data_IF_480663788722
#
_entry.id   IF_480663788722
#
_cell.length_a   1.000
_cell.length_b   1.000
_cell.length_c   1.000
_cell.angle_alpha   90.00
_cell.angle_beta   90.00
_cell.angle_gamma   90.00
#
_symmetry.space_group_name_H-M   'P 1'
#
loop_
_entity.id
_entity.type
_entity.pdbx_description
1 polymer ?
#
# COMPACT_ATOMS: atom_id res chain seq x y z
N UNK A 1 -34.85 -22.83 -8.96
CA UNK A 1 -33.93 -22.90 -9.77
C UNK A 1 -33.04 -22.24 -9.08
N UNK A 2 -32.03 -23.07 -8.16
CA UNK A 2 -31.26 -22.58 -7.40
C UNK A 2 -29.97 -22.12 -7.73
N UNK A 3 -29.38 -20.98 -7.51
CA UNK A 3 -28.26 -20.28 -8.17
C UNK A 3 -27.41 -20.71 -6.96
N UNK A 4 -26.80 -21.74 -7.66
CA UNK A 4 -25.43 -21.77 -6.85
C UNK A 4 -24.65 -20.59 -6.72
N UNK A 5 -24.48 -20.27 -5.90
CA UNK A 5 -23.51 -19.19 -5.71
C UNK A 5 -21.58 -19.56 -5.24
N UNK A 6 -21.14 -19.96 -6.06
CA UNK A 6 -19.68 -21.05 -6.19
C UNK A 6 -18.85 -20.16 -5.55
N UNK A 7 -18.78 -19.18 -4.75
CA UNK A 7 -17.59 -17.52 -4.39
C UNK A 7 -18.72 -17.54 -2.84
N UNK A 8 -19.54 -17.79 -2.16
CA UNK A 8 -20.01 -17.44 -0.86
C UNK A 8 -19.91 -18.72 -0.15
N UNK A 9 -18.68 -18.79 0.54
CA UNK A 9 -18.44 -20.08 1.92
C UNK A 9 -18.81 -19.33 3.26
N UNK A 10 -19.06 -19.92 4.09
CA UNK A 10 -19.43 -19.24 5.40
C UNK A 10 -18.35 -18.69 6.24
N UNK A 11 -17.83 -19.18 5.88
CA UNK A 11 -15.94 -18.52 6.66
C UNK A 11 -14.96 -16.94 5.51
N UNK A 12 -15.80 -16.91 4.39
CA UNK A 12 -15.44 -15.85 3.86
C UNK A 12 -15.30 -14.33 4.73
N UNK A 13 -14.41 -14.00 5.89
CA UNK A 13 -14.22 -12.97 6.08
C UNK A 13 -13.42 -11.65 5.89
N UNK A 14 -13.46 -12.08 3.96
CA UNK A 14 -12.75 -10.96 3.45
C UNK A 14 -13.78 -10.53 2.58
N UNK A 15 -14.14 -9.44 2.78
CA UNK A 15 -15.27 -8.74 2.28
C UNK A 15 -14.74 -8.00 1.27
N UNK A 16 -15.40 -7.80 0.15
CA UNK A 16 -14.78 -6.92 -1.14
C UNK A 16 -14.05 -5.59 -1.46
N UNK A 17 -15.17 -5.13 -0.05
CA UNK A 17 -14.39 -3.51 -0.41
C UNK A 17 -13.58 -3.84 0.90
N UNK A 18 -12.68 -4.65 1.55
CA UNK A 18 -11.54 -4.75 2.09
C UNK A 18 -10.39 -4.56 1.00
N UNK A 19 -10.06 -5.01 -0.05
CA UNK A 19 -10.08 -5.19 -1.34
C UNK A 19 -9.66 -3.83 -1.73
N UNK A 20 -10.30 -3.18 -1.77
CA UNK A 20 -10.72 -1.76 -3.03
C UNK A 20 -9.82 -0.87 -1.76
N UNK A 21 -10.54 -0.33 -0.52
CA UNK A 21 -9.69 0.41 0.49
C UNK A 21 -8.26 0.04 0.51
N UNK A 22 -7.51 -1.19 0.31
CA UNK A 22 -6.51 -1.39 0.31
C UNK A 22 -5.47 -1.11 -1.12
N UNK A 23 -6.16 -1.32 -2.06
CA UNK A 23 -5.78 -0.59 -3.82
C UNK A 23 -6.14 0.45 -3.67
N UNK A 24 -6.65 1.28 -3.07
CA UNK A 24 -6.95 2.92 -2.75
C UNK A 24 -5.49 3.43 -2.17
N UNK A 25 -4.86 2.31 -1.01
CA UNK A 25 -3.74 3.05 -0.35
C UNK A 25 -2.74 2.66 -1.16
N UNK A 26 -2.53 1.58 -1.65
CA UNK A 26 -1.35 1.30 -2.86
C UNK A 26 -1.18 2.06 -3.75
N UNK A 27 -2.64 2.53 -4.58
CA UNK A 27 -2.71 3.77 -5.75
C UNK A 27 -1.57 5.03 -4.34
N UNK A 28 -2.01 5.67 -3.86
CA UNK A 28 -1.38 6.43 -2.82
C UNK A 28 -0.01 6.37 -2.54
N UNK A 29 0.19 5.35 -1.99
CA UNK A 29 1.66 5.25 -1.78
C UNK A 29 2.48 5.27 -2.43
N UNK A 30 2.01 4.37 -3.81
CA UNK A 30 2.61 4.50 -5.48
C UNK A 30 3.25 5.52 -5.86
N UNK A 31 1.56 6.27 -6.22
CA UNK A 31 1.49 7.48 -6.51
C UNK A 31 2.83 8.75 -5.96
N UNK A 32 2.43 8.64 -4.33
CA UNK A 32 3.40 9.43 -3.98
C UNK A 32 4.97 9.48 -4.01
N UNK A 33 5.33 7.33 -3.90
CA UNK A 33 6.76 6.76 -4.44
C UNK A 33 7.45 7.45 -5.62
N UNK A 34 6.51 7.25 -6.48
CA UNK A 34 6.98 7.52 -7.92
C UNK A 34 7.07 9.21 -7.94
N UNK A 35 6.25 10.22 -7.59
CA UNK A 35 6.46 11.52 -7.19
C UNK A 35 7.66 12.10 -7.27
N UNK A 36 8.13 10.96 -5.48
CA UNK A 36 9.35 11.54 -5.04
C UNK A 36 10.75 11.13 -5.76
N UNK A 37 10.55 10.42 -6.20
CA UNK A 37 11.85 9.08 -7.44
C UNK A 37 12.01 9.99 -8.29
N UNK A 38 10.90 10.78 -9.11
CA UNK A 38 10.87 11.98 -10.15
C UNK A 38 11.28 12.95 -9.54
N UNK A 39 11.14 13.41 -8.78
CA UNK A 39 12.05 14.93 -8.00
C UNK A 39 13.14 14.23 -7.88
N UNK A 40 13.62 13.28 -7.34
CA UNK A 40 15.29 12.98 -7.07
C UNK A 40 16.23 12.50 -8.00
N UNK A 41 15.29 12.41 -9.05
CA UNK A 41 16.12 11.68 -10.79
C UNK A 41 16.38 12.47 -11.22
N UNK A 42 15.44 13.66 -11.49
CA UNK A 42 14.64 14.39 -12.53
C UNK A 42 13.96 15.58 -11.93
N UNK A 43 15.10 16.46 -11.13
CA UNK A 43 14.71 17.98 -10.55
C UNK A 43 14.00 19.06 -11.28
N UNK A 44 14.07 18.97 -12.91
CA UNK A 44 13.59 19.46 -13.55
C UNK A 44 12.12 19.23 -13.48
N UNK A 45 11.86 17.74 -14.08
CA UNK A 45 10.30 17.86 -14.12
C UNK A 45 10.12 17.51 -13.16
N UNK A 46 10.58 17.72 -11.28
CA UNK A 46 9.85 17.41 -10.65
C UNK A 46 9.30 18.63 -10.03
N UNK A 47 8.43 19.84 -10.87
CA UNK A 47 8.08 21.06 -10.23
C UNK A 47 6.46 20.90 -10.11
N UNK A 48 5.94 22.27 -9.72
CA UNK A 48 4.17 21.88 -9.45
C UNK A 48 3.22 21.96 -10.88
N UNK A 49 4.03 21.84 -11.86
CA UNK A 49 3.74 22.15 -13.35
C UNK A 49 3.06 20.37 -13.72
N UNK A 50 4.14 19.26 -12.85
CA UNK A 50 4.25 17.74 -13.29
C UNK A 50 2.80 17.23 -13.01
N UNK A 51 2.52 16.48 -14.55
CA UNK A 51 1.42 15.75 -14.26
C UNK A 51 1.72 14.74 -13.24
N UNK A 52 2.33 13.91 -13.17
CA UNK A 52 2.25 13.40 -12.13
C UNK A 52 2.65 13.88 -10.44
N UNK A 53 2.77 14.99 -10.23
CA UNK A 53 2.55 15.59 -9.12
C UNK A 53 1.33 16.43 -8.81
N UNK A 54 0.44 16.92 -9.94
CA UNK A 54 -0.90 16.97 -10.10
C UNK A 54 -1.90 16.19 -9.50
N UNK A 55 -1.47 14.90 -10.35
CA UNK A 55 -2.42 13.67 -10.20
C UNK A 55 -2.07 12.98 -8.54
N UNK A 56 -0.39 12.98 -7.84
CA UNK A 56 -0.53 12.83 -6.64
C UNK A 56 -1.10 13.77 -5.68
N UNK A 57 -1.43 15.13 -6.11
CA UNK A 57 -2.23 16.15 -4.91
C UNK A 57 -3.35 15.92 -4.90
N UNK A 58 -3.91 15.14 -5.78
CA UNK A 58 -5.44 14.93 -5.99
C UNK A 58 -5.98 13.33 -5.45
N UNK A 59 -4.79 12.64 -5.99
CA UNK A 59 -5.38 11.30 -5.96
C UNK A 59 -4.42 10.81 -4.67
N UNK A 60 -3.28 11.08 -3.97
CA UNK A 60 -2.64 10.32 -3.12
C UNK A 60 -3.20 10.97 -1.86
N UNK A 61 -3.94 12.12 -1.16
CA UNK A 61 -5.03 12.57 -0.46
C UNK A 61 -6.45 11.46 -0.51
N UNK A 62 -6.87 11.65 -1.89
CA UNK A 62 -8.14 11.83 -2.29
C UNK A 62 -7.89 9.84 -2.26
N UNK A 63 -7.48 8.93 -2.48
CA UNK A 63 -7.41 7.64 -2.55
C UNK A 63 -7.16 7.43 -0.97
N UNK A 64 -6.74 8.08 -0.01
CA UNK A 64 -6.61 7.70 1.73
C UNK A 64 -8.10 7.63 2.31
N UNK A 65 -8.49 8.88 1.58
CA UNK A 65 -10.06 9.50 2.41
C UNK A 65 -10.87 8.69 1.78
N UNK A 66 -10.85 8.23 0.84
CA UNK A 66 -12.04 7.13 0.23
C UNK A 66 -11.51 6.23 0.93
N UNK A 67 -10.29 5.35 1.04
CA UNK A 67 -9.75 4.33 1.57
C UNK A 67 -10.61 3.83 2.74
N UNK A 68 -10.42 5.03 3.47
CA UNK A 68 -10.79 5.62 5.40
C UNK A 68 -12.32 5.45 5.43
N UNK A 69 -12.74 5.70 4.23
CA UNK A 69 -14.04 5.79 4.30
C UNK A 69 -14.91 4.63 4.15
N UNK A 70 -14.21 4.20 3.32
CA UNK A 70 -14.71 2.82 3.21
C UNK A 70 -14.81 1.49 4.76
N UNK A 71 -13.67 1.43 4.92
CA UNK A 71 -12.90 0.90 6.30
C UNK A 71 -13.94 1.22 7.56
N UNK A 72 -14.33 2.79 7.61
CA UNK A 72 -14.83 3.10 8.51
C UNK A 72 -16.67 2.63 8.10
N UNK A 73 -16.90 2.54 7.00
CA UNK A 73 -18.42 1.93 7.19
C UNK A 73 -18.03 0.93 7.19
N UNK A 74 -17.28 -0.22 6.56
CA UNK A 74 -17.13 -1.81 6.76
C UNK A 74 -16.86 -1.83 9.04
N UNK A 75 -16.49 -0.93 9.22
CA UNK A 75 -16.08 -1.64 10.65
C UNK A 75 -17.50 -1.93 11.50
N UNK A 76 -17.56 -2.89 12.23
CA UNK A 76 -19.25 -3.49 12.91
C UNK A 76 -19.51 -2.21 14.03
N UNK A 77 -18.63 -1.33 14.45
CA UNK A 77 -18.97 0.20 15.10
C UNK A 77 -18.50 1.41 14.77
N UNK A 78 -18.96 1.70 13.54
CA UNK A 78 -18.18 3.02 13.00
C UNK A 78 -18.02 4.05 13.87
N UNK A 79 -19.14 4.37 14.84
CA UNK A 79 -19.14 5.50 15.47
C UNK A 79 -17.70 5.78 16.74
N UNK A 80 -17.26 4.28 16.99
CA UNK A 80 -15.89 4.31 18.33
C UNK A 80 -14.73 4.02 17.49
N UNK A 81 -14.66 4.57 16.02
CA UNK A 81 -13.66 4.57 15.71
C UNK A 81 -12.77 6.02 16.18
N UNK A 82 -13.71 7.05 16.20
CA UNK A 82 -12.51 8.23 16.71
C UNK A 82 -12.20 8.00 17.93
N UNK A 83 -12.62 7.56 18.76
CA UNK A 83 -11.95 6.82 20.06
C UNK A 83 -10.14 6.15 19.87
N UNK A 84 -10.10 5.53 18.80
CA UNK A 84 -8.82 4.79 17.88
C UNK A 84 -8.08 6.18 17.45
N UNK A 85 -8.93 6.74 16.99
CA UNK A 85 -8.00 8.19 16.59
C UNK A 85 -7.26 8.89 17.95
N UNK A 86 -7.57 8.67 19.21
CA UNK A 86 -6.96 9.42 20.34
C UNK A 86 -5.95 8.28 21.06
N UNK A 87 -6.64 6.91 21.42
CA UNK A 87 -6.35 6.57 22.54
C UNK A 87 -5.07 5.06 21.97
N UNK A 88 -3.87 5.47 21.85
CA UNK A 88 -2.95 4.68 21.34
C UNK A 88 -2.30 3.72 21.89
N UNK A 89 -2.22 2.78 21.62
CA UNK A 89 -1.40 1.51 21.92
C UNK A 89 -0.38 0.87 21.08
N UNK A 90 1.02 0.76 21.43
CA UNK A 90 2.34 0.47 21.19
C UNK A 90 1.99 -0.55 20.87
N UNK A 91 1.55 -1.71 21.21
CA UNK A 91 1.45 -3.18 21.44
C UNK A 91 0.20 -3.88 20.61
N UNK A 92 -0.68 -3.10 19.68
CA UNK A 92 -1.71 -3.61 18.97
C UNK A 92 -0.93 -3.08 17.77
N UNK A 93 -1.16 -4.16 16.79
CA UNK A 93 -0.98 -3.79 15.72
C UNK A 93 -1.79 -3.00 14.93
N UNK A 94 -2.89 -2.61 15.14
CA UNK A 94 -4.19 -1.86 14.80
C UNK A 94 -3.63 -0.75 14.83
N UNK A 95 -3.38 -0.37 15.67
CA UNK A 95 -2.77 0.79 16.74
C UNK A 95 -1.76 1.72 16.04
N UNK A 96 -0.87 1.13 15.60
CA UNK A 96 0.40 1.39 15.04
C UNK A 96 -0.27 1.71 13.40
N UNK A 97 -0.91 0.98 12.45
CA UNK A 97 -1.44 1.33 11.54
C UNK A 97 -2.54 2.63 11.54
N UNK A 98 -3.33 3.00 12.25
CA UNK A 98 -3.63 4.16 12.65
C UNK A 98 -2.78 5.49 12.92
N UNK A 99 -1.77 4.81 13.34
CA UNK A 99 -0.67 6.14 14.14
C UNK A 99 -0.08 6.29 12.67
N UNK A 100 0.76 5.19 11.90
CA UNK A 100 1.04 5.66 10.78
C UNK A 100 0.19 6.27 9.65
N UNK A 101 -1.08 5.84 9.41
CA UNK A 101 -1.81 6.71 8.25
C UNK A 101 -2.04 7.87 8.42
N UNK A 102 -2.48 8.44 9.99
CA UNK A 102 -2.41 9.94 10.90
C UNK A 102 -0.96 10.68 10.23
N UNK A 103 0.31 10.57 10.56
CA UNK A 103 1.35 10.63 10.79
C UNK A 103 1.98 11.20 9.13
N UNK A 104 1.53 9.98 8.10
CA UNK A 104 1.58 9.83 6.27
C UNK A 104 0.92 10.66 6.06
N UNK A 105 -0.70 11.49 6.48
CA UNK A 105 -1.46 12.30 6.02
C UNK A 105 -0.66 13.75 6.41
N UNK A 106 -0.35 13.52 7.55
CA UNK A 106 0.02 14.92 8.34
C UNK A 106 1.21 15.30 7.03
N UNK A 107 2.45 14.28 7.05
CA UNK A 107 3.48 14.55 5.95
C UNK A 107 3.29 15.12 4.96
N UNK A 108 2.47 14.16 3.83
CA UNK A 108 2.13 13.91 2.97
C UNK A 108 1.29 15.59 2.49
N UNK A 109 0.66 15.87 3.35
CA UNK A 109 -0.55 17.03 3.22
C UNK A 109 1.09 18.52 3.27
N UNK A 110 1.81 18.57 4.46
CA UNK A 110 2.73 19.50 4.37
C UNK A 110 4.22 19.29 2.79
N UNK A 111 4.47 18.11 2.80
CA UNK A 111 4.90 17.74 1.51
C UNK A 111 4.36 18.66 -0.13
N UNK A 112 3.22 18.29 0.19
CA UNK A 112 2.46 18.77 -0.73
C UNK A 112 2.35 20.40 -1.11
N UNK A 113 1.73 20.98 0.22
CA UNK A 113 1.76 22.23 0.26
C UNK A 113 2.70 23.06 0.37
N UNK A 114 3.93 22.32 0.41
CA UNK A 114 5.22 23.11 0.25
C UNK A 114 5.65 22.76 -1.30
N UNK A 115 5.26 21.91 -1.93
CA UNK A 115 5.65 21.42 -3.55
C UNK A 115 4.48 22.63 -4.17
N UNK A 116 3.43 22.54 -4.31
CA UNK A 116 2.00 23.89 -4.20
C UNK A 116 2.19 24.80 -3.88
N UNK A 117 3.50 25.38 -3.12
CA UNK A 117 3.24 26.91 -2.25
C UNK A 117 2.80 27.79 -2.86
N UNK A 118 2.92 28.64 -4.59
CA UNK A 118 2.17 29.26 -4.72
C UNK A 118 0.69 29.00 -4.97
N UNK A 119 0.33 28.13 -5.00
CA UNK A 119 -1.05 27.65 -5.47
C UNK A 119 -1.94 27.72 -3.85
N UNK A 120 -1.25 27.14 -2.84
CA UNK A 120 -1.29 27.17 -1.55
C UNK A 120 -1.38 28.70 -1.24
N UNK A 121 -0.52 29.68 -1.12
CA UNK A 121 -0.34 31.32 -0.55
C UNK A 121 -1.47 31.83 -1.52
N UNK A 122 -1.52 31.75 -2.84
CA UNK A 122 -2.95 32.36 -3.39
C UNK A 122 -4.56 31.77 -2.75
N UNK A 123 -4.54 30.57 -2.24
CA UNK A 123 -5.61 30.01 -2.02
C UNK A 123 -6.06 30.71 -0.58
N UNK A 124 -5.03 30.69 0.27
CA UNK A 124 -5.00 30.83 1.65
C UNK A 124 -5.00 33.09 1.53
N UNK A 125 -4.81 33.60 0.86
CA UNK A 125 -5.35 34.99 0.59
C UNK A 125 -6.43 35.02 -0.18
N UNK A 126 -6.86 33.90 -0.54
CA UNK A 126 -8.52 34.02 -1.54
C UNK A 126 -9.64 33.23 -0.24
N UNK A 127 -9.14 32.69 0.65
CA UNK A 127 -9.84 32.14 1.82
C UNK A 127 -10.04 32.89 3.00
N UNK A 128 -9.02 33.06 3.79
CA UNK A 128 -8.16 33.61 4.95
C UNK A 128 -6.87 34.47 4.91
N UNK A 129 -7.30 35.94 4.11
CA UNK A 129 -6.17 36.75 4.41
C UNK A 129 -5.37 37.07 5.47
N UNK A 130 -6.28 37.22 6.74
CA UNK A 130 -5.44 37.15 8.17
C UNK A 130 -4.29 36.23 8.18
N UNK A 131 -4.23 34.58 7.70
CA UNK A 131 -3.69 34.17 8.48
C UNK A 131 -1.84 34.03 7.93
N UNK A 132 -1.10 34.68 8.62
CA UNK A 132 0.03 34.38 8.05
C UNK A 132 1.15 33.40 8.06
N UNK A 133 0.50 32.81 9.04
CA UNK A 133 0.92 31.47 9.82
C UNK A 133 1.37 30.54 8.60
N UNK A 134 0.60 30.46 7.49
CA UNK A 134 0.50 29.47 6.27
C UNK A 134 2.16 29.86 6.10
N UNK A 135 2.28 30.90 5.82
CA UNK A 135 3.93 31.56 5.44
C UNK A 135 4.87 31.27 5.56
N UNK A 136 4.62 31.70 7.48
CA UNK A 136 5.22 31.53 8.63
C UNK A 136 6.13 29.52 8.04
N UNK A 137 4.48 28.96 8.32
CA UNK A 137 5.14 26.93 8.20
C UNK A 137 6.10 27.01 6.69
N UNK A 138 5.33 27.49 5.84
CA UNK A 138 6.11 27.16 4.36
C UNK A 138 7.50 27.60 4.37
N UNK A 139 7.86 28.54 5.09
CA UNK A 139 9.44 29.02 5.38
C UNK A 139 10.00 28.38 5.84
N UNK A 140 9.46 27.88 7.40
CA UNK A 140 10.26 27.06 7.91
C UNK A 140 10.21 25.74 7.52
N UNK A 141 9.61 25.16 6.63
CA UNK A 141 9.76 23.72 6.13
C UNK A 141 10.98 23.92 4.23
N UNK A 142 11.15 25.04 4.63
CA UNK A 142 12.13 25.13 3.34
C UNK A 142 13.57 24.68 3.54
N UNK A 143 14.39 24.68 4.68
CA UNK A 143 15.38 24.15 4.96
C UNK A 143 15.38 22.36 5.36
N UNK A 144 13.92 22.32 5.64
CA UNK A 144 13.85 21.08 5.90
C UNK A 144 13.61 20.17 4.75
N UNK A 145 12.96 21.07 3.76
CA UNK A 145 12.14 20.39 2.12
C UNK A 145 12.99 18.89 1.83
N UNK A 146 14.34 18.68 1.85
CA UNK A 146 15.19 17.23 1.80
C UNK A 146 15.13 16.31 2.72
N UNK A 147 14.74 16.39 3.98
CA UNK A 147 14.38 15.74 4.82
C UNK A 147 12.68 15.42 5.03
N UNK A 148 11.82 16.43 4.92
CA UNK A 148 10.17 16.09 4.81
C UNK A 148 10.42 15.11 3.27
N UNK A 149 10.53 15.34 2.07
CA UNK A 149 10.90 14.67 0.95
C UNK A 149 11.35 12.85 1.31
N UNK A 150 12.40 13.02 2.08
CA UNK A 150 12.71 11.47 2.59
C UNK A 150 11.92 10.65 3.61
N UNK A 151 11.80 11.58 4.64
CA UNK A 151 10.56 10.95 5.35
C UNK A 151 8.99 10.62 4.92
N UNK A 152 8.62 11.23 3.62
CA UNK A 152 7.08 11.07 3.05
C UNK A 152 8.07 9.71 2.74
N UNK A 153 9.05 9.74 1.75
CA UNK A 153 8.88 8.69 0.96
C UNK A 153 9.47 7.12 2.06
N UNK A 154 9.94 7.33 2.93
CA UNK A 154 10.01 6.26 4.09
C UNK A 154 8.58 5.90 4.62
N UNK A 155 8.01 7.15 4.47
CA UNK A 155 6.38 6.79 5.19
C UNK A 155 5.45 5.93 4.09
N UNK A 156 5.72 6.34 3.00
CA UNK A 156 4.88 5.41 1.58
C UNK A 156 5.25 4.04 1.72
N UNK A 157 6.43 4.04 2.18
CA UNK A 157 7.11 2.75 1.06
C UNK A 157 6.57 1.57 2.59
N UNK A 158 6.99 2.53 3.80
CA UNK A 158 6.48 1.62 5.07
C UNK A 158 4.74 1.10 5.41
N UNK A 159 3.72 2.54 4.95
CA UNK A 159 2.58 2.37 4.46
C UNK A 159 2.17 0.99 3.58
N UNK A 160 2.80 0.98 2.75
CA UNK A 160 2.20 -0.40 1.37
C UNK A 160 3.06 -1.63 2.09
N UNK A 161 4.36 -1.34 2.65
CA UNK A 161 4.38 -2.91 3.31
C UNK A 161 3.64 -2.98 4.44
N UNK A 162 3.19 -2.32 5.46
CA UNK A 162 2.38 -2.25 6.66
C UNK A 162 1.13 -3.04 6.10
N UNK A 163 0.41 -2.40 5.21
CA UNK A 163 -1.10 -2.86 5.04
C UNK A 163 -1.07 -4.25 4.37
N UNK A 164 0.39 -4.77 3.44
CA UNK A 164 0.66 -6.27 3.35
C UNK A 164 0.70 -7.00 4.00
N UNK A 165 1.32 -6.41 5.32
CA UNK A 165 1.55 -6.89 6.61
C UNK A 165 0.28 -7.39 7.41
N UNK A 166 -0.20 -6.22 7.11
CA UNK A 166 -1.65 -6.32 7.71
C UNK A 166 -2.23 -7.44 7.32
N UNK A 167 -2.39 -7.74 5.92
CA UNK A 167 -2.77 -8.95 4.97
C UNK A 167 -2.41 -10.68 5.79
N UNK A 168 -1.08 -10.21 6.03
CA UNK A 168 -0.29 -11.32 6.58
C UNK A 168 -0.87 -11.74 7.82
N UNK A 169 -0.63 -11.04 8.68
CA UNK A 169 -1.18 -11.24 10.19
C UNK A 169 -3.04 -11.69 9.77
N UNK A 170 -3.46 -11.62 9.33
CA UNK A 170 -5.03 -12.10 9.23
C UNK A 170 -4.86 -14.04 8.99
N UNK A 171 -5.23 -14.19 10.80
CA UNK A 171 -4.84 -15.65 10.61
C UNK A 171 -5.73 -16.81 10.15
N UNK A 172 -6.64 -16.29 9.14
CA UNK A 172 -7.54 -17.44 8.61
C UNK A 172 -7.20 -17.95 7.42
N UNK A 173 -5.98 -17.72 6.91
CA UNK A 173 -5.88 -18.31 5.58
C UNK A 173 -4.24 -18.37 5.50
N UNK A 174 -4.03 -19.55 5.36
CA UNK A 174 -2.73 -20.07 4.49
C UNK A 174 -2.04 -19.68 3.58
N UNK A 175 -2.58 -18.86 2.68
CA UNK A 175 -1.79 -18.00 1.65
C UNK A 175 -1.38 -17.05 2.26
N UNK A 176 -2.15 -16.47 3.48
CA UNK A 176 -1.51 -15.23 3.68
C UNK A 176 -0.55 -15.16 5.11
N UNK A 177 0.19 -16.08 5.10
CA UNK A 177 0.93 -16.73 6.30
C UNK A 177 2.36 -16.74 5.72
N UNK A 178 2.65 -15.76 4.67
CA UNK A 178 4.51 -15.52 4.06
C UNK A 178 4.70 -14.51 4.14
N UNK A 179 6.11 -14.07 4.57
CA UNK A 179 7.15 -12.77 4.15
C UNK A 179 6.86 -12.54 3.25
N UNK A 180 6.73 -13.12 1.68
CA UNK A 180 6.34 -12.42 0.90
C UNK A 180 5.67 -11.27 0.40
N UNK A 181 4.35 -11.48 0.71
CA UNK A 181 3.03 -10.21 0.82
C UNK A 181 3.20 -9.03 1.04
N UNK A 182 3.93 -8.85 2.19
CA UNK A 182 4.47 -7.12 2.21
C UNK A 182 4.89 -6.53 1.23
N UNK A 183 5.61 -7.14 0.68
CA UNK A 183 6.88 -6.85 -0.67
C UNK A 183 5.96 -7.07 -2.07
N UNK A 184 5.35 -7.83 -1.82
CA UNK A 184 4.21 -7.93 -3.11
C UNK A 184 3.51 -6.53 -3.29
N UNK A 185 2.91 -6.53 -1.98
CA UNK A 185 1.61 -5.73 -2.26
C UNK A 185 2.19 -4.04 -1.80
N UNK A 186 3.74 -3.76 -1.61
CA UNK A 186 4.25 -2.93 -2.39
C UNK A 186 4.60 -2.44 -3.93
N UNK A 187 5.10 -3.74 -4.39
CA UNK A 187 5.81 -3.28 -5.58
C UNK A 187 4.26 -3.05 -6.27
N UNK A 188 3.42 -4.02 -6.05
CA UNK A 188 1.75 -3.98 -6.57
C UNK A 188 1.25 -2.61 -6.48
N UNK A 189 1.68 -1.67 -5.51
CA UNK A 189 1.18 -0.86 -5.15
C UNK A 189 2.02 0.46 -6.03
N UNK A 190 2.71 0.24 -6.04
CA UNK A 190 4.10 0.90 -7.14
C UNK A 190 3.35 0.94 -8.57
N UNK A 191 2.92 -0.46 -8.68
CA UNK A 191 2.82 -0.48 -10.27
C UNK A 191 1.56 0.17 -10.28
N UNK A 192 0.89 -0.18 -9.99
CA UNK A 192 -0.65 0.63 -9.57
C UNK A 192 -0.95 2.30 -9.80
N UNK A 193 -0.29 2.76 -8.84
CA UNK A 193 0.13 4.08 -8.54
C UNK A 193 1.30 4.70 -10.38
N UNK A 194 1.77 3.72 -10.79
CA UNK A 194 2.63 4.08 -12.20
C UNK A 194 0.88 3.67 -13.15
N UNK A 195 0.37 3.25 -13.18
CA UNK A 195 -0.77 2.75 -14.16
C UNK A 195 -1.70 3.86 -14.27
N UNK A 196 -2.03 4.61 -12.69
CA UNK A 196 -2.88 5.81 -12.62
C UNK A 196 -2.07 7.22 -13.10
N UNK A 197 -1.18 7.06 -12.86
CA UNK A 197 -0.27 8.17 -13.55
C UNK A 197 0.26 8.56 -14.88
N UNK A 198 0.19 7.38 -15.53
CA UNK A 198 0.37 7.03 -17.44
C UNK A 198 -1.21 7.88 -17.73
N UNK A 199 -1.93 6.61 -17.19
CA UNK A 199 -3.87 7.28 -17.54
C UNK A 199 -3.74 8.73 -17.10
N UNK A 200 -3.44 9.19 -15.89
CA UNK A 200 -4.02 10.80 -16.22
C UNK A 200 -2.70 11.81 -16.99
N UNK A 201 -1.53 11.05 -17.35
CA UNK A 201 -0.98 12.11 -18.27
C UNK A 201 -1.22 11.54 -19.62
N UNK A 202 -2.03 10.31 -20.05
CA UNK A 202 -2.52 10.49 -21.23
C UNK A 202 -3.75 11.22 -21.49
N UNK A 203 -4.31 11.76 -20.93
CA UNK A 203 -5.71 12.33 -20.52
C UNK A 203 -5.30 13.65 -20.49
N UNK A 204 -4.12 14.16 -20.03
CA UNK A 204 -3.66 15.58 -19.77
C UNK A 204 -3.01 15.72 -21.20
N UNK A 205 -2.44 15.34 -21.85
CA UNK A 205 -1.63 15.32 -22.68
C UNK A 205 -2.03 14.58 -23.67
N UNK A 206 -3.11 14.90 -24.49
CA UNK A 206 -3.56 13.90 -25.58
C UNK A 206 -2.72 14.15 -26.81
N UNK A 207 -1.89 15.42 -27.06
CA UNK A 207 -1.13 15.93 -28.15
C UNK A 207 0.49 15.88 -27.77
N UNK A 208 0.77 15.54 -26.87
CA UNK A 208 2.78 15.54 -26.63
C UNK A 208 2.84 13.51 -25.61
N UNK A 209 2.54 12.71 -26.60
CA UNK A 209 3.18 11.33 -25.73
C UNK A 209 4.49 11.42 -25.01
N UNK A 210 5.09 12.34 -25.60
CA UNK A 210 6.62 11.98 -25.02
C UNK A 210 7.41 13.19 -24.09
N UNK A 211 6.40 13.06 -22.80
CA UNK A 211 7.07 14.06 -21.96
C UNK A 211 7.98 13.05 -21.17
N UNK A 212 9.28 13.82 -20.46
CA UNK A 212 10.06 12.94 -20.01
C UNK A 212 9.80 12.47 -18.22
N UNK A 213 8.38 12.37 -17.93
CA UNK A 213 7.52 12.35 -17.00
C UNK A 213 6.94 10.62 -17.12
N UNK A 214 6.37 10.64 -18.81
CA UNK A 214 5.84 9.71 -18.96
C UNK A 214 6.95 8.63 -19.28
N UNK A 215 8.50 8.60 -19.49
CA UNK A 215 9.21 8.21 -20.22
C UNK A 215 10.17 7.37 -18.91
N UNK A 216 9.85 8.39 -17.67
CA UNK A 216 10.20 8.36 -16.48
C UNK A 216 9.38 6.98 -15.47
N UNK A 217 8.28 7.25 -15.62
CA UNK A 217 7.20 6.35 -15.20
C UNK A 217 7.14 4.93 -15.70
N UNK A 218 7.75 5.19 -17.23
CA UNK A 218 7.51 3.68 -17.78
C UNK A 218 8.91 2.74 -17.52
N UNK A 219 9.93 3.78 -17.11
CA UNK A 219 11.45 3.28 -16.78
C UNK A 219 11.41 2.53 -15.53
N UNK A 220 10.64 3.15 -14.67
CA UNK A 220 10.40 2.94 -13.03
C UNK A 220 9.30 1.69 -12.86
N UNK A 221 8.20 1.08 -14.03
CA UNK A 221 7.15 0.47 -13.87
C UNK A 221 7.72 -0.41 -14.18
N UNK A 222 8.32 -0.51 -15.42
CA UNK A 222 9.26 -2.21 -16.23
C UNK A 222 9.77 -3.10 -15.43
N UNK A 223 11.29 -2.60 -14.35
CA UNK A 223 11.65 -3.38 -13.61
C UNK A 223 10.57 -3.45 -11.96
N UNK A 224 9.91 -3.05 -11.51
CA UNK A 224 8.86 -3.41 -10.80
C UNK A 224 7.97 -4.25 -11.19
N UNK A 225 7.51 -4.32 -12.56
CA UNK A 225 6.60 -5.81 -12.53
C UNK A 225 7.54 -6.75 -12.81
N UNK A 226 8.63 -6.59 -13.34
CA UNK A 226 9.80 -7.54 -13.55
C UNK A 226 9.90 -8.37 -12.00
N UNK A 227 10.08 -7.51 -10.80
CA UNK A 227 9.98 -7.94 -9.88
C UNK A 227 8.77 -8.85 -8.77
N UNK A 228 7.45 -8.22 -9.28
CA UNK A 228 6.40 -8.68 -8.97
C UNK A 228 6.33 -9.84 -9.53
N UNK A 229 6.13 -10.19 -11.15
CA UNK A 229 6.59 -11.73 -11.50
C UNK A 229 7.29 -12.38 -10.92
N UNK A 230 8.88 -12.00 -10.50
CA UNK A 230 9.46 -13.02 -9.63
C UNK A 230 8.95 -13.10 -8.32
N UNK A 231 8.52 -12.50 -7.77
CA UNK A 231 7.90 -12.28 -6.37
C UNK A 231 6.37 -13.29 -6.12
N UNK A 232 5.83 -13.05 -7.28
CA UNK A 232 4.36 -13.66 -7.25
C UNK A 232 5.07 -15.43 -7.81
N UNK A 233 6.10 -15.40 -8.90
CA UNK A 233 6.66 -16.81 -8.95
C UNK A 233 6.83 -17.63 -7.72
N UNK A 234 7.59 -16.55 -6.77
CA UNK A 234 8.68 -17.02 -5.43
C UNK A 234 7.21 -17.54 -4.65
N UNK A 235 6.09 -16.97 -4.20
CA UNK A 235 5.17 -16.95 -3.79
C UNK A 235 4.55 -18.38 -3.97
N UNK A 236 4.20 -18.83 -5.35
CA UNK A 236 3.46 -19.62 -5.56
C UNK A 236 4.51 -21.07 -5.68
N UNK A 237 5.31 -20.98 -5.81
CA UNK A 237 6.61 -21.94 -5.22
C UNK A 237 6.64 -22.20 -3.84
N UNK A 238 6.50 -21.23 -2.91
CA UNK A 238 6.47 -21.13 -1.70
C UNK A 238 5.05 -21.94 -1.10
N UNK A 239 4.27 -21.93 -1.93
CA UNK A 239 2.98 -22.77 -1.75
C UNK A 239 3.09 -24.08 -1.91
N UNK A 240 3.15 -24.06 -2.69
CA UNK A 240 3.23 -25.35 -3.57
C UNK A 240 4.59 -26.33 -2.99
N UNK A 241 5.69 -26.17 -2.60
CA UNK A 241 6.52 -26.48 -1.49
C UNK A 241 6.02 -26.50 -0.02
N UNK A 242 5.36 -25.85 0.02
CA UNK A 242 4.78 -25.49 1.32
C UNK A 242 3.34 -26.77 1.78
N UNK A 243 3.11 -27.17 1.19
CA UNK A 243 1.78 -27.97 1.40
C UNK A 243 2.11 -29.16 1.30
N UNK A 244 3.39 -30.03 0.82
CA UNK A 244 4.16 -31.28 1.03
C UNK A 244 4.42 -31.42 1.96
N UNK A 245 4.74 -30.21 2.83
CA UNK A 245 5.08 -30.78 4.47
C UNK A 245 4.38 -31.16 5.40
N UNK A 246 3.00 -30.50 4.96
CA UNK A 246 1.80 -31.17 5.85
C UNK A 246 1.44 -32.52 5.50
N UNK A 247 0.81 -32.85 3.74
CA UNK A 247 0.83 -34.17 3.96
C UNK A 247 1.91 -35.42 4.11
N UNK A 248 2.86 -34.83 4.38
CA UNK A 248 3.83 -36.13 5.06
C UNK A 248 3.66 -36.25 6.64
N UNK A 249 2.93 -35.64 7.42
CA UNK A 249 2.68 -35.51 9.03
C UNK A 249 1.26 -36.35 8.60
N UNK A 250 0.65 -36.92 8.10
CA UNK A 250 -0.53 -37.97 7.66
C UNK A 250 -0.38 -38.91 7.68
N UNK A 251 0.78 -39.60 7.52
CA UNK A 251 0.63 -40.92 7.20
C UNK A 251 0.30 -41.42 8.36
N UNK A 252 -0.67 -42.11 8.42
CA UNK A 252 -1.10 -42.90 9.42
C UNK A 252 -0.02 -43.99 9.86
N UNK A 253 0.26 -44.10 11.34
CA UNK A 253 1.22 -44.81 12.17
C UNK A 253 0.86 -46.19 12.60
N UNK A 254 0.10 -46.94 11.66
CA UNK A 254 -0.39 -47.90 11.45
C UNK A 254 0.33 -48.75 10.74
N UNK A 255 1.47 -48.92 9.65
CA UNK A 255 2.26 -49.24 8.90
C UNK A 255 3.54 -50.09 9.42
N UNK A 256 3.73 -49.14 11.12
CA UNK A 256 4.97 -49.86 12.26
C UNK A 256 4.18 -50.90 13.35
N UNK A 257 2.76 -51.28 12.91
CA UNK A 257 2.72 -52.01 14.39
C UNK A 257 2.32 -53.70 13.51
N UNK A 258 2.61 -53.68 12.27
CA UNK A 258 2.02 -54.86 11.62
C UNK A 258 3.27 -56.03 11.10
N UNK A 259 4.28 -55.70 11.51
CA UNK A 259 6.02 -56.26 10.92
C UNK A 259 6.52 -56.85 12.23
N UNK A 260 6.18 -57.34 13.16
CA UNK A 260 7.05 -58.08 14.34
C UNK A 260 6.34 -58.71 15.00
N UNK A 261 5.95 -60.20 14.59
CA UNK A 261 5.35 -61.26 15.33
C UNK A 261 5.47 -62.68 14.72
N UNK A 262 5.91 -63.29 14.94
CA UNK A 262 5.98 -64.79 14.75
C UNK A 262 7.08 -65.70 14.07
N UNK A 263 7.91 -66.27 14.43
CA UNK A 263 9.10 -67.82 14.09
C UNK A 263 10.42 -67.06 14.25
N UNK A 264 11.23 -67.97 14.81
CA UNK A 264 11.09 -68.87 15.85
C UNK A 264 12.66 -69.14 16.00
N UNK A 265 12.81 -69.99 17.70
CA UNK A 265 13.47 -70.94 17.60
C UNK A 265 15.10 -70.78 17.95
N UNK A 266 15.59 -70.82 18.45
CA UNK A 266 16.95 -71.92 19.04
C UNK A 266 17.52 -71.70 20.26
N UNK A 267 17.70 -73.12 20.63
CA UNK A 267 18.21 -73.62 21.91
C UNK A 267 17.11 -74.04 22.76
#
# INVERSE_FOLDING_TARGET
>A
MTNASAFHFASLVWDWPIAIYLFLIGISAGLVTLAILLRRFHPEAGGSDSTLLRTTLVLGPGAIILGLLILVFHLTRPWTFWKLMFHYSFTSVMSMGVMLFQLYMVVLILWLAKIFEKEVIALQQRWLPRLGLVQSVLTLLTPLHRALETVMLVLAVLLGAYTGFLLSALKSYPLLNNPILPALFLFSGISSGAAVALIAMALRHRSNPHSTEARFVHRMETPVVWLEIFLLAAFFIGLALGDDGKCARWRPRWAAASGAGGSGLAS
#
